data_IF_754307381069
#
_entry.id   IF_754307381069
#
_cell.length_a   1.000
_cell.length_b   1.000
_cell.length_c   1.000
_cell.angle_alpha   90.00
_cell.angle_beta   90.00
_cell.angle_gamma   90.00
#
_symmetry.space_group_name_H-M   'P 1'
#
loop_
_entity.id
_entity.type
_entity.pdbx_description
1 polymer ?
#
# COMPACT_ATOMS: atom_id res chain seq x y z
N UNK A 1 -52.26 44.39 24.20
CA UNK A 1 -51.01 44.18 23.34
C UNK A 1 -50.25 42.57 24.11
N UNK A 2 -50.35 41.66 23.21
CA UNK A 2 -50.09 40.36 23.69
C UNK A 2 -48.63 40.01 23.32
N UNK A 3 -47.47 39.30 24.14
CA UNK A 3 -46.82 39.16 24.36
C UNK A 3 -45.96 38.09 23.71
N UNK A 4 -45.10 38.32 22.99
CA UNK A 4 -44.97 37.27 21.82
C UNK A 4 -43.38 36.78 22.54
N UNK A 5 -42.91 35.56 23.35
CA UNK A 5 -41.90 34.70 23.15
C UNK A 5 -41.16 34.34 22.24
N UNK A 6 -39.69 35.10 22.32
CA UNK A 6 -39.25 34.27 20.76
C UNK A 6 -38.93 32.60 20.82
N UNK A 7 -39.21 32.12 20.20
CA UNK A 7 -39.58 30.08 19.53
C UNK A 7 -38.07 29.95 19.41
N UNK A 8 -36.97 29.44 20.34
CA UNK A 8 -35.53 28.96 19.86
C UNK A 8 -35.82 27.86 19.06
N UNK A 9 -35.56 27.94 17.82
CA UNK A 9 -35.53 27.45 16.42
C UNK A 9 -34.14 26.32 16.67
N UNK A 10 -34.25 24.97 17.30
CA UNK A 10 -33.61 23.81 17.06
C UNK A 10 -33.06 23.82 15.79
N UNK A 11 -31.80 24.30 15.18
CA UNK A 11 -31.26 23.74 14.20
C UNK A 11 -30.56 22.25 14.38
N UNK A 12 -31.19 21.53 12.85
CA UNK A 12 -31.08 20.23 13.14
C UNK A 12 -29.46 20.04 12.84
N UNK A 13 -29.67 19.39 13.70
CA UNK A 13 -28.11 18.97 14.22
C UNK A 13 -28.17 17.95 13.04
N UNK A 14 -26.82 18.07 12.47
CA UNK A 14 -26.09 17.50 11.27
C UNK A 14 -25.94 16.24 11.69
N UNK A 15 -26.36 15.40 10.61
CA UNK A 15 -25.88 14.30 10.82
C UNK A 15 -25.00 13.70 11.00
N UNK A 16 -24.37 12.48 12.10
CA UNK A 16 -22.73 12.47 11.59
C UNK A 16 -22.26 12.18 10.43
N UNK A 17 -21.34 12.89 9.59
CA UNK A 17 -20.89 12.93 8.30
C UNK A 17 -20.55 11.28 8.41
N UNK A 18 -20.72 10.51 7.65
CA UNK A 18 -20.39 8.98 7.82
C UNK A 18 -18.98 8.89 6.94
N UNK A 19 -18.39 7.93 7.91
CA UNK A 19 -16.38 7.88 7.60
C UNK A 19 -16.53 7.58 6.15
N UNK A 20 -15.55 8.00 4.95
CA UNK A 20 -15.36 7.75 3.76
C UNK A 20 -14.99 6.60 3.53
N UNK A 21 -14.80 5.59 4.40
CA UNK A 21 -14.54 4.06 4.27
C UNK A 21 -15.09 3.19 5.45
N UNK A 22 -16.56 3.66 5.52
CA UNK A 22 -17.25 2.32 6.13
C UNK A 22 -16.66 2.88 7.88
N UNK A 23 -17.23 1.81 8.42
CA UNK A 23 -17.15 1.31 9.99
C UNK A 23 -16.08 -0.16 9.81
N UNK A 24 -14.92 0.00 10.45
CA UNK A 24 -13.67 -1.06 10.33
C UNK A 24 -13.99 -1.86 11.30
N UNK A 25 -15.09 -1.68 12.38
CA UNK A 25 -14.97 -2.87 13.35
C UNK A 25 -15.53 -4.24 12.51
N UNK A 26 -16.05 -4.84 11.66
CA UNK A 26 -16.70 -5.52 11.03
C UNK A 26 -15.90 -5.72 9.41
N UNK A 27 -15.35 -6.74 8.90
CA UNK A 27 -15.05 -6.98 7.58
C UNK A 27 -16.04 -6.58 6.36
N UNK A 28 -15.99 -5.64 5.82
CA UNK A 28 -16.52 -5.33 4.73
C UNK A 28 -17.00 -6.45 3.47
N UNK A 29 -16.17 -7.23 3.26
CA UNK A 29 -16.40 -8.98 2.87
C UNK A 29 -15.15 -9.85 2.74
N UNK A 30 -15.69 -10.81 2.80
CA UNK A 30 -14.90 -12.33 3.05
C UNK A 30 -15.18 -13.02 1.61
N UNK A 31 -13.71 -13.09 0.90
CA UNK A 31 -14.32 -14.08 -0.36
C UNK A 31 -13.71 -15.53 -0.09
N UNK A 32 -14.16 -16.51 -0.15
CA UNK A 32 -13.69 -17.83 0.39
C UNK A 32 -13.77 -18.54 -0.98
N UNK A 33 -12.45 -19.19 -1.43
CA UNK A 33 -12.68 -20.85 -2.25
C UNK A 33 -12.16 -21.73 -0.93
N UNK A 34 -12.75 -23.02 -1.52
CA UNK A 34 -12.62 -24.16 -0.60
C UNK A 34 -11.60 -24.63 -0.40
N UNK A 35 -10.61 -24.17 -0.91
CA UNK A 35 -9.28 -24.73 -1.05
C UNK A 35 -8.10 -23.51 -0.65
N UNK A 36 -8.55 -22.13 -0.22
CA UNK A 36 -7.41 -21.27 -0.21
C UNK A 36 -8.00 -20.13 1.44
N UNK A 37 -6.72 -19.76 1.60
CA UNK A 37 -7.07 -18.78 2.68
C UNK A 37 -8.20 -17.53 2.07
N UNK A 38 -8.89 -17.44 2.69
CA UNK A 38 -10.22 -16.72 2.89
C UNK A 38 -9.51 -15.23 2.89
N UNK A 39 -9.78 -14.49 1.60
CA UNK A 39 -9.86 -12.48 1.46
C UNK A 39 -10.08 -12.09 2.32
N UNK A 40 -10.26 -11.23 3.32
CA UNK A 40 -10.79 -10.59 3.98
C UNK A 40 -10.81 -9.21 3.70
N UNK A 41 -11.84 -8.23 3.56
CA UNK A 41 -11.42 -6.42 3.38
C UNK A 41 -12.50 -5.80 4.09
N UNK A 42 -11.82 -4.85 4.78
CA UNK A 42 -12.57 -4.14 6.02
C UNK A 42 -12.89 -2.81 5.19
N UNK A 43 -12.22 -2.20 4.61
CA UNK A 43 -12.09 -0.55 3.66
C UNK A 43 -13.82 -1.06 3.16
N UNK A 44 -14.22 -0.15 2.72
CA UNK A 44 -15.46 0.58 2.21
C UNK A 44 -15.73 1.48 1.93
N UNK A 45 -14.77 2.13 0.60
CA UNK A 45 -14.66 3.21 -0.52
C UNK A 45 -16.26 3.86 -0.35
N UNK A 46 -16.63 4.76 0.15
CA UNK A 46 -17.91 5.67 -0.29
C UNK A 46 -17.76 6.87 -1.24
N UNK A 47 -16.57 7.43 -1.37
CA UNK A 47 -16.65 8.40 -2.09
C UNK A 47 -15.05 8.71 -2.18
N UNK A 48 -14.69 9.95 -2.63
CA UNK A 48 -13.33 10.29 -3.00
C UNK A 48 -11.99 9.73 -2.36
N UNK A 49 -10.93 8.72 -2.56
CA UNK A 49 -9.83 8.41 -1.64
C UNK A 49 -8.86 10.04 -1.08
N UNK A 50 -9.19 10.89 -1.59
CA UNK A 50 -8.50 11.94 -1.23
C UNK A 50 -9.02 12.58 0.35
N UNK A 51 -10.91 12.46 0.28
CA UNK A 51 -11.70 12.53 2.25
C UNK A 51 -11.02 11.84 2.64
N UNK A 52 -10.67 10.35 2.28
CA UNK A 52 -10.00 9.75 3.70
C UNK A 52 -8.83 10.28 4.66
N UNK A 53 -8.47 9.50 5.50
CA UNK A 53 -7.38 9.92 6.23
C UNK A 53 -5.94 9.04 5.68
N UNK A 54 -5.03 9.86 6.65
CA UNK A 54 -4.16 8.97 5.99
C UNK A 54 -3.76 7.08 6.34
N UNK A 55 -4.29 6.92 7.85
CA UNK A 55 -4.18 5.34 8.03
C UNK A 55 -5.46 5.13 7.51
N UNK A 56 -6.56 5.64 6.72
CA UNK A 56 -7.91 4.91 5.76
C UNK A 56 -7.15 4.38 4.19
N UNK A 57 -6.47 5.69 4.22
CA UNK A 57 -5.69 5.26 2.44
C UNK A 57 -4.43 4.18 3.18
N UNK A 58 -3.83 3.98 3.94
CA UNK A 58 -2.71 3.25 3.82
C UNK A 58 -3.58 1.73 4.07
N UNK A 59 -4.85 1.77 4.83
CA UNK A 59 -5.33 0.57 4.98
C UNK A 59 -5.59 -0.40 3.52
N UNK A 60 -6.60 0.91 2.51
CA UNK A 60 -7.23 0.75 1.74
C UNK A 60 -6.03 -0.07 0.62
N UNK A 61 -5.05 0.66 0.40
CA UNK A 61 -3.88 -0.06 -0.33
C UNK A 61 -3.31 -0.86 -0.11
N UNK A 62 -3.36 -1.22 1.13
CA UNK A 62 -2.91 -2.45 1.36
C UNK A 62 -3.88 -3.62 1.32
N UNK A 63 -4.82 -3.31 1.65
CA UNK A 63 -5.87 -4.44 1.06
C UNK A 63 -6.20 -4.59 -0.42
N UNK A 64 -6.12 -3.68 -1.27
CA UNK A 64 -6.03 -3.84 -2.69
C UNK A 64 -4.81 -4.22 -2.93
N UNK A 65 -3.32 -4.01 -2.51
CA UNK A 65 -2.40 -4.56 -2.97
C UNK A 65 -2.40 -6.03 -2.97
N UNK A 66 -3.11 -6.67 -1.53
CA UNK A 66 -3.59 -8.02 -1.09
C UNK A 66 -3.88 -8.78 -1.60
N UNK A 67 -5.16 -8.05 -2.72
CA UNK A 67 -6.63 -8.25 -3.55
C UNK A 67 -5.71 -8.75 -4.87
N UNK A 68 -4.69 -8.03 -5.35
CA UNK A 68 -4.22 -8.23 -6.37
C UNK A 68 -3.11 -9.88 -6.30
N UNK A 69 -3.25 -10.27 -5.42
CA UNK A 69 -2.66 -11.60 -5.76
C UNK A 69 -3.79 -13.15 -5.67
N UNK A 70 -4.71 -12.42 -5.57
CA UNK A 70 -5.97 -13.28 -5.94
C UNK A 70 -6.58 -13.19 -7.77
N UNK A 71 -6.72 -14.76 -7.82
CA UNK A 71 -7.47 -14.23 -9.15
C UNK A 71 -8.30 -13.38 -9.88
N UNK A 72 -8.55 -13.26 -10.84
CA UNK A 72 -9.74 -12.21 -11.56
C UNK A 72 -11.32 -12.34 -11.11
N UNK A 73 -11.51 -13.49 -10.99
CA UNK A 73 -12.95 -14.21 -10.33
C UNK A 73 -12.95 -13.18 -8.81
N UNK A 74 -12.14 -13.56 -8.00
CA UNK A 74 -12.03 -13.51 -6.52
C UNK A 74 -11.47 -11.93 -6.31
N UNK A 75 -10.77 -11.15 -7.02
CA UNK A 75 -10.14 -10.10 -6.94
C UNK A 75 -11.18 -9.15 -7.37
N UNK A 76 -12.13 -9.27 -8.22
CA UNK A 76 -13.34 -8.46 -8.70
C UNK A 76 -14.39 -8.57 -7.55
N UNK A 77 -14.46 -9.58 -6.59
CA UNK A 77 -15.38 -9.64 -5.90
C UNK A 77 -14.80 -9.18 -4.63
N UNK A 78 -14.00 -9.23 -4.11
CA UNK A 78 -13.21 -8.33 -2.90
C UNK A 78 -13.22 -6.72 -3.14
N UNK A 79 -12.97 -6.65 -4.26
CA UNK A 79 -12.40 -5.12 -5.17
C UNK A 79 -14.67 -4.65 -4.64
N UNK A 80 -15.33 -5.22 -5.31
CA UNK A 80 -16.43 -4.76 -4.97
C UNK A 80 -16.66 -4.29 -3.41
N UNK A 81 -16.81 -5.24 -2.63
CA UNK A 81 -16.49 -5.41 -1.61
C UNK A 81 -16.08 -3.92 -0.84
N UNK A 82 -15.05 -3.83 -1.21
CA UNK A 82 -13.57 -2.14 -1.16
C UNK A 82 -15.10 -1.24 -2.02
N UNK A 83 -15.48 -1.35 -2.86
CA UNK A 83 -15.81 -0.15 -3.25
C UNK A 83 -15.04 -0.06 -5.06
N UNK A 84 -14.90 -0.57 -5.48
CA UNK A 84 -14.12 -0.76 -6.63
C UNK A 84 -14.41 -1.76 -7.22
N UNK A 85 -16.35 -1.21 -8.34
CA UNK A 85 -16.99 -2.08 -9.28
C UNK A 85 -16.30 -2.59 -10.52
N UNK A 86 -15.33 -1.59 -11.08
CA UNK A 86 -14.60 -1.94 -12.62
C UNK A 86 -13.02 -2.50 -12.15
N UNK A 87 -13.21 -3.39 -12.48
CA UNK A 87 -11.92 -4.25 -12.49
C UNK A 87 -11.12 -4.86 -13.71
N UNK A 88 -9.97 -4.60 -13.94
CA UNK A 88 -9.31 -4.94 -15.57
C UNK A 88 -7.92 -5.34 -14.74
N UNK A 89 -7.93 -6.76 -15.03
CA UNK A 89 -6.43 -7.52 -14.85
C UNK A 89 -5.78 -7.31 -16.38
N UNK A 90 -4.03 -6.92 -15.88
CA UNK A 90 -3.78 -7.10 -16.68
C UNK A 90 -2.06 -7.92 -16.55
N UNK A 91 -1.91 -8.80 -17.62
CA UNK A 91 -0.85 -9.61 -17.50
C UNK A 91 -0.46 -10.26 -18.66
N UNK A 92 1.42 -9.71 -18.99
CA UNK A 92 2.09 -9.98 -19.77
C UNK A 92 3.46 -10.67 -19.44
N UNK A 93 4.00 -11.80 -19.55
CA UNK A 93 5.46 -12.46 -19.76
C UNK A 93 5.63 -12.92 -18.15
N UNK A 94 4.38 -12.83 -17.66
CA UNK A 94 4.28 -13.34 -15.86
C UNK A 94 4.30 -12.11 -15.60
N UNK A 95 4.46 -10.67 -15.70
CA UNK A 95 4.35 -9.57 -15.23
C UNK A 95 2.80 -9.52 -14.71
N UNK A 96 2.35 -8.99 -13.38
CA UNK A 96 0.80 -8.76 -13.00
C UNK A 96 0.84 -7.37 -12.44
N UNK A 97 -0.76 -7.05 -13.10
CA UNK A 97 -1.50 -5.36 -12.51
C UNK A 97 -2.80 -5.93 -12.31
N UNK A 98 -3.34 -4.79 -11.40
CA UNK A 98 -5.07 -4.82 -11.42
C UNK A 98 -5.20 -3.46 -12.01
N UNK A 99 -6.24 -2.51 -12.53
CA UNK A 99 -7.07 -1.54 -11.94
C UNK A 99 -7.56 -1.91 -11.74
N UNK A 100 -8.35 -1.07 -10.56
CA UNK A 100 -9.54 -1.15 -9.70
C UNK A 100 -10.10 0.14 -9.83
N UNK A 101 -11.73 0.27 -10.12
CA UNK A 101 -11.66 1.62 -10.66
C UNK A 101 -13.49 1.91 -10.03
N UNK A 102 -13.77 3.35 -9.50
CA UNK A 102 -15.20 3.78 -9.28
C UNK A 102 -15.67 4.71 -9.50
N UNK A 103 -16.35 5.76 -9.40
CA UNK A 103 -16.81 6.73 -9.91
C UNK A 103 -15.72 7.97 -9.68
N UNK A 104 -14.96 7.90 -7.98
CA UNK A 104 -14.01 8.70 -7.88
C UNK A 104 -12.77 8.67 -8.53
N UNK A 105 -12.33 7.72 -7.99
CA UNK A 105 -11.08 7.18 -8.24
C UNK A 105 -11.02 5.80 -9.15
N UNK A 106 -9.44 5.88 -9.78
CA UNK A 106 -8.64 5.13 -10.29
C UNK A 106 -7.34 4.63 -9.61
N UNK A 107 -7.45 2.93 -9.23
CA UNK A 107 -6.16 2.71 -8.33
C UNK A 107 -5.23 1.45 -9.26
N UNK A 108 -3.76 1.74 -9.74
CA UNK A 108 -3.51 0.42 -10.34
C UNK A 108 -2.40 -0.04 -9.00
N UNK A 109 -2.79 -1.01 -8.90
CA UNK A 109 -1.99 -2.22 -7.92
C UNK A 109 -1.27 -3.39 -8.68
N UNK A 110 0.31 -2.99 -8.52
CA UNK A 110 1.18 -4.05 -8.72
C UNK A 110 1.07 -5.38 -8.24
N UNK A 111 1.03 -6.71 -8.60
CA UNK A 111 1.39 -8.16 -8.54
C UNK A 111 2.75 -7.72 -7.76
N UNK A 112 3.26 -8.51 -7.21
CA UNK A 112 4.21 -8.99 -6.67
C UNK A 112 4.61 -10.56 -6.97
N UNK A 113 5.36 -11.38 -6.16
CA UNK A 113 5.92 -12.68 -6.78
C UNK A 113 5.15 -13.61 -5.43
N UNK A 114 4.38 -14.48 -5.90
CA UNK A 114 3.70 -15.45 -5.07
C UNK A 114 4.77 -15.99 -4.07
N UNK A 115 3.78 -16.11 -3.07
CA UNK A 115 4.68 -17.26 -1.46
C UNK A 115 4.91 -18.27 -1.82
N UNK A 116 4.92 -19.29 -3.01
CA UNK A 116 5.40 -20.41 -3.16
C UNK A 116 6.84 -19.76 -4.38
N UNK A 117 7.11 -19.05 -5.47
CA UNK A 117 7.77 -18.43 -5.55
C UNK A 117 8.81 -17.32 -4.89
N UNK A 118 8.27 -17.43 -3.49
CA UNK A 118 8.80 -16.55 -2.61
C UNK A 118 10.15 -17.35 -1.80
N UNK A 119 9.44 -18.60 -1.42
CA UNK A 119 10.59 -19.71 -1.18
C UNK A 119 12.00 -19.80 -2.00
N UNK A 120 11.47 -19.85 -3.53
CA UNK A 120 12.81 -19.93 -4.52
C UNK A 120 13.35 -18.71 -4.86
N UNK A 121 12.47 -17.05 -4.42
CA UNK A 121 13.49 -15.91 -4.37
C UNK A 121 14.20 -16.19 -3.34
N UNK A 122 14.18 -16.71 -2.14
CA UNK A 122 14.56 -16.91 -0.78
C UNK A 122 15.77 -18.03 -1.09
N UNK A 123 15.79 -19.05 -2.01
CA UNK A 123 17.10 -19.95 -2.21
C UNK A 123 17.51 -19.38 -2.96
N UNK A 124 17.37 -18.39 -3.96
CA UNK A 124 17.75 -17.11 -5.10
C UNK A 124 18.35 -16.11 -4.28
N UNK A 125 17.91 -15.52 -2.90
CA UNK A 125 18.60 -14.23 -2.69
C UNK A 125 19.90 -14.50 -2.42
N UNK A 126 20.26 -15.54 -1.97
CA UNK A 126 21.40 -16.11 -1.98
C UNK A 126 22.82 -15.69 -3.35
N UNK A 127 21.85 -16.05 -4.70
CA UNK A 127 21.91 -16.00 -5.97
C UNK A 127 21.48 -14.30 -6.40
N UNK A 128 21.01 -13.72 -5.88
CA UNK A 128 20.06 -12.58 -6.12
C UNK A 128 21.12 -11.30 -5.83
N UNK A 129 22.44 -11.23 -5.17
CA UNK A 129 23.36 -10.63 -5.05
C UNK A 129 24.36 -11.03 -6.26
N UNK A 130 24.22 -11.70 -7.22
CA UNK A 130 24.41 -11.84 -8.63
C UNK A 130 23.46 -11.51 -9.53
N UNK A 131 22.39 -11.30 -9.57
CA UNK A 131 21.41 -10.68 -10.28
C UNK A 131 21.13 -8.93 -10.29
N UNK A 132 21.84 -8.45 -9.25
CA UNK A 132 21.71 -6.84 -9.34
C UNK A 132 22.64 -6.30 -10.85
N UNK A 133 22.52 -7.31 -11.75
CA UNK A 133 23.12 -6.57 -13.14
C UNK A 133 22.43 -5.38 -13.21
N UNK A 134 23.17 -4.37 -13.06
CA UNK A 134 22.61 -2.45 -13.16
C UNK A 134 23.72 -2.03 -13.91
N UNK A 135 23.73 -1.27 -14.88
CA UNK A 135 24.37 -0.49 -16.10
C UNK A 135 22.76 0.80 -15.43
N UNK A 136 23.26 1.21 -14.53
CA UNK A 136 22.98 2.56 -14.35
C UNK A 136 21.08 2.78 -14.17
N UNK A 137 20.49 3.43 -13.27
CA UNK A 137 19.61 4.56 -12.83
C UNK A 137 18.27 3.14 -12.37
N UNK A 138 18.26 2.46 -12.88
CA UNK A 138 17.17 1.55 -11.76
C UNK A 138 17.37 0.09 -12.49
N UNK A 139 17.29 -0.86 -11.21
CA UNK A 139 17.04 -2.03 -11.03
C UNK A 139 16.20 -2.73 -12.51
N UNK A 140 17.44 -3.63 -13.28
CA UNK A 140 16.92 -4.02 -14.35
C UNK A 140 15.99 -5.18 -14.52
N UNK A 141 15.68 -6.18 -13.47
CA UNK A 141 14.24 -6.84 -13.85
C UNK A 141 13.49 -5.92 -13.23
N UNK A 142 13.18 -5.08 -11.66
CA UNK A 142 11.98 -4.63 -12.26
C UNK A 142 10.97 -3.47 -13.36
N UNK A 143 12.37 -3.31 -14.26
CA UNK A 143 12.40 -2.06 -15.50
C UNK A 143 11.87 -3.10 -16.55
N UNK A 144 12.02 -4.29 -16.34
CA UNK A 144 11.51 -5.41 -17.40
C UNK A 144 10.05 -5.27 -17.34
N UNK A 145 10.09 -6.22 -15.91
CA UNK A 145 8.34 -6.39 -15.63
C UNK A 145 7.74 -4.81 -15.84
N UNK A 146 7.91 -3.77 -15.77
CA UNK A 146 7.17 -2.75 -16.32
C UNK A 146 7.22 -2.31 -17.68
N UNK A 147 8.30 -2.65 -18.18
CA UNK A 147 8.61 -2.23 -19.83
C UNK A 147 7.18 -2.84 -20.60
N UNK A 148 6.53 -4.64 -20.14
CA UNK A 148 6.27 -5.73 -20.35
C UNK A 148 4.26 -5.09 -20.11
N UNK A 149 4.04 -4.82 -19.00
CA UNK A 149 3.21 -4.14 -18.65
C UNK A 149 2.50 -2.75 -18.98
N UNK A 150 3.86 -1.88 -19.27
CA UNK A 150 3.18 -0.52 -18.94
C UNK A 150 2.72 -0.17 -20.53
N UNK A 151 3.07 -0.78 -21.76
CA UNK A 151 2.12 -0.44 -23.01
C UNK A 151 0.41 -0.42 -22.84
N UNK A 152 -0.04 -1.79 -22.18
CA UNK A 152 -1.65 -1.70 -21.46
C UNK A 152 -2.16 -0.72 -20.82
N UNK A 153 -1.14 -0.54 -19.21
CA UNK A 153 -1.40 0.13 -18.82
C UNK A 153 -1.41 1.48 -19.14
N UNK A 154 -1.06 2.22 -19.38
CA UNK A 154 -0.62 3.08 -20.48
C UNK A 154 -1.87 3.69 -21.40
N UNK A 155 -2.08 2.69 -22.02
CA UNK A 155 -3.32 2.78 -22.81
C UNK A 155 -4.96 2.66 -22.00
N UNK A 156 -4.44 1.75 -21.29
CA UNK A 156 -5.95 1.84 -19.88
C UNK A 156 -6.16 3.04 -19.38
N UNK A 157 -4.99 4.22 -18.78
CA UNK A 157 -5.04 5.43 -18.43
C UNK A 157 -4.71 6.35 -19.41
N UNK A 158 -4.75 6.76 -20.75
CA UNK A 158 -4.78 7.82 -21.68
C UNK A 158 -5.91 8.72 -21.47
N UNK A 159 -7.18 7.67 -21.06
CA UNK A 159 -8.28 7.82 -21.26
C UNK A 159 -9.42 7.81 -19.72
N UNK A 160 -8.39 8.31 -19.00
CA UNK A 160 -8.76 8.43 -17.15
C UNK A 160 -8.74 9.81 -16.85
N UNK A 161 -9.78 10.11 -16.67
CA UNK A 161 -10.07 11.75 -16.01
C UNK A 161 -9.88 11.67 -14.40
N UNK A 162 -9.81 10.62 -13.66
CA UNK A 162 -10.01 10.34 -12.42
C UNK A 162 -8.61 10.47 -11.59
N UNK A 163 -8.40 11.28 -10.80
CA UNK A 163 -7.43 10.85 -9.81
C UNK A 163 -7.05 9.55 -9.96
N UNK A 164 -5.74 9.31 -10.15
CA UNK A 164 -5.04 7.90 -10.46
C UNK A 164 -4.05 7.96 -9.09
N UNK A 165 -4.08 6.51 -8.18
CA UNK A 165 -3.48 6.18 -7.01
C UNK A 165 -1.95 4.53 -7.76
N UNK A 166 -1.45 4.53 -7.00
CA UNK A 166 -0.50 3.52 -7.33
C UNK A 166 -0.57 2.85 -5.72
N UNK A 167 -0.40 1.61 -6.15
CA UNK A 167 0.06 0.42 -4.98
C UNK A 167 0.45 -0.56 -5.44
N UNK A 168 1.50 -1.46 -4.27
CA UNK A 168 2.08 -2.50 -4.61
C UNK A 168 2.50 -3.24 -3.10
N UNK A 169 2.63 -4.15 -3.06
CA UNK A 169 3.81 -5.28 -2.34
C UNK A 169 4.83 -6.07 -3.13
N UNK A 170 6.08 -5.63 -1.97
CA UNK A 170 6.98 -6.54 -2.51
C UNK A 170 7.53 -5.97 -3.66
N UNK A 171 8.17 -7.05 -4.65
CA UNK A 171 8.49 -6.54 -6.00
C UNK A 171 7.53 -6.07 -6.51
N UNK A 172 5.71 -6.30 -6.13
CA UNK A 172 4.55 -5.03 -7.27
C UNK A 172 4.90 -3.74 -6.41
N UNK A 173 5.45 -3.80 -5.12
CA UNK A 173 5.67 -2.18 -4.66
C UNK A 173 6.54 -1.65 -5.33
N UNK A 174 7.94 -2.32 -6.44
CA UNK A 174 8.84 -1.93 -6.94
C UNK A 174 8.45 -1.25 -8.19
N UNK A 175 7.70 -2.33 -8.76
CA UNK A 175 7.02 -2.05 -10.13
C UNK A 175 5.86 -1.14 -10.21
N UNK A 176 5.43 -0.48 -8.77
CA UNK A 176 4.29 0.67 -8.73
C UNK A 176 5.14 1.48 -8.57
N UNK A 177 6.36 1.58 -8.21
CA UNK A 177 7.09 2.68 -7.88
C UNK A 177 7.46 3.48 -9.45
N UNK A 178 7.75 2.67 -10.40
CA UNK A 178 8.17 2.63 -11.87
C UNK A 178 7.03 3.22 -12.26
N UNK A 179 5.67 2.30 -12.42
CA UNK A 179 4.69 2.56 -13.29
C UNK A 179 4.39 4.33 -12.51
N UNK A 180 4.22 4.44 -11.58
CA UNK A 180 3.85 5.81 -10.94
C UNK A 180 4.77 6.71 -11.31
N UNK A 181 5.96 6.98 -11.91
CA UNK A 181 6.99 7.85 -12.24
C UNK A 181 6.90 7.19 -13.81
N UNK A 182 6.67 6.36 -14.45
CA UNK A 182 6.05 6.94 -15.84
C UNK A 182 4.94 7.41 -16.34
N UNK A 183 3.77 7.38 -15.32
CA UNK A 183 2.58 8.25 -15.78
C UNK A 183 2.71 9.40 -14.97
N UNK A 184 3.51 9.90 -14.04
CA UNK A 184 3.76 11.61 -14.07
C UNK A 184 4.55 11.84 -14.92
N UNK A 185 5.84 10.92 -15.91
CA UNK A 185 6.27 11.93 -16.96
C UNK A 185 5.71 11.67 -18.49
N UNK A 186 4.76 11.17 -18.78
CA UNK A 186 3.84 11.22 -19.48
C UNK A 186 3.05 12.47 -19.88
N UNK A 187 2.20 12.01 -20.99
CA UNK A 187 1.44 12.70 -21.48
C UNK A 187 -0.09 12.45 -21.06
N UNK A 188 -0.53 11.24 -19.69
CA UNK A 188 -1.55 11.06 -19.29
C UNK A 188 -2.02 11.97 -18.97
N UNK A 189 -3.07 12.34 -18.67
CA UNK A 189 -3.58 13.63 -18.15
C UNK A 189 -3.96 13.49 -16.72
N UNK A 190 -4.05 12.63 -16.24
CA UNK A 190 -4.21 11.98 -14.66
C UNK A 190 -2.83 11.76 -13.88
N UNK A 191 -2.42 12.94 -13.50
CA UNK A 191 -1.15 13.05 -12.23
C UNK A 191 -1.43 11.73 -11.49
N UNK A 192 -0.20 11.40 -11.15
CA UNK A 192 -0.64 10.41 -9.91
C UNK A 192 -0.82 10.97 -8.59
N UNK A 193 -1.62 10.75 -7.64
CA UNK A 193 -1.93 11.61 -6.43
C UNK A 193 -0.82 10.93 -5.36
N UNK A 194 -0.83 9.84 -5.15
CA UNK A 194 -0.08 8.97 -4.15
C UNK A 194 0.69 7.75 -4.45
N UNK A 195 1.20 7.52 -4.23
CA UNK A 195 2.17 5.84 -4.05
C UNK A 195 2.18 5.00 -2.57
N UNK A 196 1.73 3.95 -2.51
CA UNK A 196 1.45 3.57 -1.21
C UNK A 196 2.33 1.94 -1.57
N UNK A 197 3.39 1.69 -0.75
CA UNK A 197 4.42 0.81 -0.92
C UNK A 197 4.41 0.24 0.37
N UNK A 198 4.29 -1.11 0.55
CA UNK A 198 4.53 -2.34 1.61
C UNK A 198 5.73 -3.41 1.12
N UNK A 199 6.80 -3.71 2.20
CA UNK A 199 7.42 -4.33 1.97
C UNK A 199 8.44 -3.78 0.42
N UNK A 200 8.18 -3.11 0.03
CA UNK A 200 9.04 -2.59 -1.14
C UNK A 200 10.49 -2.80 -1.39
N UNK A 201 11.48 -3.37 -1.95
CA UNK A 201 12.43 -3.10 -1.97
C UNK A 201 13.56 -1.88 -2.73
N UNK A 202 14.68 -1.68 -2.53
CA UNK A 202 15.21 0.08 -3.06
C UNK A 202 15.15 -0.50 -4.68
N UNK A 203 14.42 0.47 -5.55
CA UNK A 203 14.05 0.32 -6.46
C UNK A 203 15.53 1.00 -7.70
N UNK A 204 16.06 1.95 -7.73
CA UNK A 204 17.15 2.85 -8.32
C UNK A 204 18.06 3.26 -7.50
N UNK A 205 18.90 4.33 -8.17
CA UNK A 205 19.80 5.22 -7.72
C UNK A 205 19.32 6.40 -7.23
N UNK A 206 20.16 7.13 -6.57
CA UNK A 206 19.89 8.28 -6.27
C UNK A 206 19.38 9.18 -7.24
N UNK A 207 19.93 9.37 -8.35
CA UNK A 207 19.45 10.13 -9.80
C UNK A 207 18.06 9.85 -10.18
N UNK A 208 17.52 8.22 -10.03
CA UNK A 208 16.43 7.97 -10.31
C UNK A 208 15.37 8.29 -8.97
N UNK A 209 14.99 7.94 -7.73
CA UNK A 209 14.54 8.16 -6.85
C UNK A 209 14.27 9.75 -6.86
N UNK A 210 14.95 10.65 -6.78
CA UNK A 210 14.75 12.07 -6.84
C UNK A 210 13.92 12.69 -8.16
N UNK A 211 13.76 12.16 -9.48
CA UNK A 211 13.79 12.59 -10.57
C UNK A 211 12.28 13.01 -10.83
N UNK A 212 11.62 12.71 -9.71
CA UNK A 212 9.75 12.66 -9.78
C UNK A 212 9.32 12.88 -8.23
N UNK A 213 9.13 14.00 -8.33
CA UNK A 213 8.67 14.48 -6.58
C UNK A 213 6.85 13.71 -6.80
N UNK A 214 6.52 12.62 -6.25
CA UNK A 214 5.23 12.05 -5.70
C UNK A 214 5.15 11.93 -4.25
N UNK A 215 3.80 12.19 -3.47
CA UNK A 215 4.16 11.21 -2.43
C UNK A 215 3.85 10.04 -2.16
N UNK A 216 5.40 9.29 -1.82
CA UNK A 216 5.05 8.06 -1.71
C UNK A 216 5.21 7.54 -0.34
N UNK A 217 4.44 6.79 0.00
CA UNK A 217 4.73 6.08 1.62
C UNK A 217 4.87 5.01 1.55
N UNK A 218 5.77 4.75 2.41
CA UNK A 218 6.73 3.21 2.24
C UNK A 218 6.35 2.53 3.63
N UNK A 219 5.79 1.69 3.77
CA UNK A 219 5.58 1.00 4.83
C UNK A 219 6.32 -0.01 4.79
N UNK A 220 7.48 -0.15 5.56
CA UNK A 220 8.71 -1.18 6.67
C UNK A 220 7.92 -1.89 7.98
N UNK A 221 7.91 -3.34 7.44
CA UNK A 221 7.67 -3.96 8.48
C UNK A 221 9.15 -4.68 9.92
N UNK A 222 9.43 -4.11 10.70
CA UNK A 222 10.27 -4.41 11.71
C UNK A 222 11.65 -5.25 11.00
N UNK A 223 11.71 -6.31 10.33
CA UNK A 223 13.07 -7.33 10.09
C UNK A 223 12.76 -7.40 9.12
N UNK A 224 11.80 -6.87 8.22
CA UNK A 224 11.62 -7.26 6.95
C UNK A 224 12.54 -7.23 6.13
N UNK A 225 13.45 -8.22 5.46
CA UNK A 225 14.96 -8.16 4.65
C UNK A 225 14.66 -7.21 3.48
N UNK A 226 13.48 -7.30 2.63
CA UNK A 226 12.98 -6.79 1.19
C UNK A 226 13.04 -5.76 1.24
N UNK A 227 13.20 -4.80 2.24
CA UNK A 227 13.07 -3.52 2.23
C UNK A 227 14.28 -3.15 2.55
N UNK A 228 15.27 -4.04 2.67
CA UNK A 228 16.74 -4.13 2.60
C UNK A 228 17.55 -4.26 1.57
N UNK A 229 17.23 -4.64 0.44
CA UNK A 229 17.53 -5.27 -0.85
C UNK A 229 17.25 -4.58 -1.83
N UNK A 230 17.54 -4.09 -2.96
CA UNK A 230 19.48 -4.27 -3.10
C UNK A 230 20.08 -3.56 -1.93
N UNK A 231 20.93 -4.03 -1.48
CA UNK A 231 21.93 -2.80 -0.51
C UNK A 231 22.45 -1.91 -1.04
N UNK A 232 22.16 -1.06 0.13
CA UNK A 232 22.69 0.80 -0.50
C UNK A 232 23.70 0.50 -0.66
N UNK A 233 24.92 0.12 0.00
CA UNK A 233 26.73 0.05 -0.96
C UNK A 233 26.58 -0.51 -2.29
N UNK A 234 25.61 -0.61 -2.99
CA UNK A 234 25.74 -1.28 -4.44
C UNK A 234 25.15 0.32 -5.10
N UNK A 235 25.21 1.10 -4.24
CA UNK A 235 24.14 2.91 -4.72
C UNK A 235 22.87 2.91 -4.97
N UNK A 236 22.02 1.90 -4.62
CA UNK A 236 20.32 2.26 -4.96
C UNK A 236 20.19 2.51 -3.09
N UNK A 237 18.97 3.25 -3.80
CA UNK A 237 18.20 4.30 -2.44
C UNK A 237 16.73 3.94 -2.50
N UNK A 238 16.08 4.51 -1.40
CA UNK A 238 14.59 4.51 -1.25
C UNK A 238 14.20 5.23 -1.52
N UNK A 239 13.14 5.88 -2.37
CA UNK A 239 12.30 7.33 -1.86
C UNK A 239 11.19 7.46 -1.30
N UNK A 240 10.80 8.28 -1.86
CA UNK A 240 9.18 8.20 -0.24
C UNK A 240 9.48 8.60 1.30
N UNK A 241 8.45 8.45 1.81
CA UNK A 241 8.56 8.70 3.49
C UNK A 241 8.30 6.97 3.93
N UNK A 242 9.30 6.72 4.84
CA UNK A 242 9.15 5.73 5.43
C UNK A 242 8.28 5.71 6.73
N UNK A 243 7.47 4.72 6.29
CA UNK A 243 5.98 4.34 7.72
C UNK A 243 6.95 2.88 8.47
N UNK A 244 7.30 3.35 9.59
CA UNK A 244 7.99 1.84 10.18
C UNK A 244 6.38 1.19 11.07
N UNK A 245 7.01 0.13 11.09
CA UNK A 245 6.00 -0.62 11.87
C UNK A 245 6.67 -1.52 12.51
N UNK A 246 6.55 -1.45 14.40
CA UNK A 246 7.73 -1.52 15.06
C UNK A 246 7.05 -3.55 15.75
N UNK A 247 8.26 -4.36 16.26
CA UNK A 247 8.06 -5.54 16.64
C UNK A 247 6.98 -6.14 17.33
N UNK A 248 6.14 -4.95 17.47
CA UNK A 248 4.96 -5.24 18.82
C UNK A 248 3.46 -4.82 17.36
N UNK A 249 3.63 -4.03 16.45
CA UNK A 249 2.82 -3.67 15.66
C UNK A 249 2.03 -2.67 15.69
N UNK A 250 2.83 -1.46 16.63
CA UNK A 250 2.95 0.03 16.56
C UNK A 250 3.68 0.86 15.32
N UNK A 251 2.51 1.57 14.75
CA UNK A 251 2.82 2.64 13.82
C UNK A 251 3.58 4.18 14.29
N UNK A 252 4.84 4.44 13.84
CA UNK A 252 5.29 5.42 14.57
C UNK A 252 6.70 5.59 14.46
N UNK A 253 7.64 6.97 14.39
CA UNK A 253 8.41 7.56 14.29
C UNK A 253 9.72 6.84 15.44
N UNK A 254 10.36 6.04 14.63
CA UNK A 254 11.18 6.17 15.14
C UNK A 254 12.72 5.88 14.94
N UNK A 255 13.82 7.18 15.37
CA UNK A 255 15.14 7.02 15.09
C UNK A 255 15.81 5.77 14.83
N UNK A 256 17.15 6.25 14.18
CA UNK A 256 18.17 4.83 13.67
C UNK A 256 18.49 3.94 14.56
N UNK A 257 18.62 4.38 15.80
CA UNK A 257 19.27 4.02 17.50
C UNK A 257 18.00 2.98 17.87
N UNK A 258 16.80 3.95 17.79
CA UNK A 258 15.75 2.91 18.30
C UNK A 258 15.26 1.70 17.17
N UNK A 259 15.28 1.81 15.96
CA UNK A 259 14.71 1.40 14.72
C UNK A 259 16.21 -0.15 14.89
N UNK A 260 17.17 0.15 15.55
CA UNK A 260 18.01 -1.01 15.23
C UNK A 260 18.14 -1.82 16.69
N UNK A 261 17.68 -1.29 17.66
CA UNK A 261 16.97 -1.83 18.89
C UNK A 261 15.91 -2.31 18.68
N UNK A 262 14.75 -1.85 18.08
CA UNK A 262 13.83 -2.75 18.02
C UNK A 262 13.95 -3.79 16.92
N UNK A 263 14.54 -4.41 15.70
CA UNK A 263 15.35 -5.26 14.91
C UNK A 263 15.83 -6.78 15.89
N UNK A 264 17.17 -6.14 16.36
CA UNK A 264 18.05 -7.12 17.57
C UNK A 264 16.71 -7.28 18.47
N UNK A 265 15.79 -6.64 19.22
CA UNK A 265 15.16 -7.12 20.16
C UNK A 265 13.54 -8.19 19.59
N UNK A 266 13.31 -7.76 18.06
CA UNK A 266 12.54 -8.43 17.39
C UNK A 266 13.15 -10.06 16.70
N UNK A 267 14.78 -9.70 16.56
CA UNK A 267 15.14 -11.21 16.11
C UNK A 267 15.20 -11.83 17.20
N UNK A 268 15.38 -11.26 19.01
CA UNK A 268 15.07 -12.02 19.78
C UNK A 268 14.37 -12.92 19.96
N UNK A 269 12.96 -11.88 19.58
CA UNK A 269 11.82 -12.96 19.84
C UNK A 269 11.64 -13.59 18.75
N UNK A 270 12.30 -13.64 17.50
CA UNK A 270 11.53 -14.59 16.59
C UNK A 270 12.22 -15.82 17.24
N UNK A 271 13.70 -15.66 17.19
CA UNK A 271 14.25 -16.70 18.36
C UNK A 271 13.68 -17.71 19.33
N UNK A 272 12.67 -16.92 19.97
CA UNK A 272 12.35 -17.58 21.16
C UNK A 272 10.84 -18.51 20.37
N UNK A 273 10.16 -17.76 19.37
CA UNK A 273 9.40 -18.10 19.00
C UNK A 273 9.58 -18.83 17.62
N UNK A 274 10.97 -19.84 17.52
CA UNK A 274 10.87 -20.35 16.14
C UNK A 274 10.82 -20.00 14.57
N UNK A 275 10.83 -18.75 15.14
CA UNK A 275 10.33 -18.13 13.52
C UNK A 275 11.84 -17.10 13.52
N UNK A 276 13.10 -17.89 12.65
CA UNK A 276 14.38 -17.17 12.82
C UNK A 276 14.74 -16.50 11.01
N UNK A 277 13.76 -16.93 10.48
CA UNK A 277 13.75 -16.27 8.99
C UNK A 277 13.41 -14.48 8.66
N UNK A 278 14.51 -13.91 8.55
CA UNK A 278 13.84 -12.53 8.19
C UNK A 278 12.96 -11.98 6.93
N UNK A 279 12.48 -13.07 6.50
CA UNK A 279 11.10 -13.26 5.27
C UNK A 279 10.14 -13.33 6.66
N UNK A 280 10.12 -13.64 7.39
CA UNK A 280 8.85 -13.92 8.08
C UNK A 280 7.85 -12.65 8.58
N UNK A 281 8.78 -11.23 8.42
CA UNK A 281 7.98 -10.12 8.83
C UNK A 281 7.19 -9.69 7.45
N UNK A 282 7.68 -10.25 6.13
CA UNK A 282 7.48 -9.84 4.69
C UNK A 282 6.10 -9.74 4.30
N UNK A 283 5.14 -11.12 4.44
CA UNK A 283 3.80 -11.03 4.01
C UNK A 283 3.06 -10.38 4.56
N UNK A 284 1.69 -10.08 3.08
CA UNK A 284 1.52 -8.31 3.85
C UNK A 284 0.16 -8.63 4.80
N UNK A 285 -0.05 -9.68 5.14
CA UNK A 285 -1.15 -9.82 6.14
C UNK A 285 -0.63 -9.59 7.40
N UNK A 286 0.89 -9.53 7.44
CA UNK A 286 1.75 -8.58 8.87
C UNK A 286 1.66 -7.36 8.55
N UNK A 287 2.06 -6.60 7.85
CA UNK A 287 1.14 -5.35 7.32
C UNK A 287 -0.15 -5.04 8.04
N UNK A 288 -0.92 -5.70 7.10
CA UNK A 288 -2.41 -5.13 7.44
C UNK A 288 -3.02 -5.42 8.78
N UNK A 289 -2.92 -5.66 9.66
CA UNK A 289 -2.93 -6.09 11.19
C UNK A 289 -2.58 -4.85 11.60
N UNK A 290 -1.69 -4.75 11.92
CA UNK A 290 -0.89 -3.32 12.36
C UNK A 290 -1.82 -2.00 11.95
N UNK A 291 -1.80 -1.96 10.63
CA UNK A 291 -2.70 -1.14 9.88
C UNK A 291 -4.04 -0.61 10.05
N UNK A 292 -4.23 -1.72 10.03
CA UNK A 292 -6.40 -2.10 10.39
C UNK A 292 -6.48 -1.73 11.92
N UNK A 293 -5.52 -1.68 12.66
CA UNK A 293 -5.63 -1.90 14.14
C UNK A 293 -5.52 -0.02 14.45
N UNK A 294 -4.61 0.62 13.73
CA UNK A 294 -3.94 1.95 13.76
C UNK A 294 -5.63 2.46 13.23
N UNK A 295 -5.92 2.34 11.97
CA UNK A 295 -7.22 2.74 11.52
C UNK A 295 -8.15 3.05 12.36
N UNK A 296 -8.32 1.85 13.33
CA UNK A 296 -9.75 1.33 13.66
C UNK A 296 -9.79 2.70 15.35
N UNK A 297 -8.43 2.36 15.69
CA UNK A 297 -7.94 3.42 17.01
C UNK A 297 -8.84 4.78 16.51
N UNK A 298 -7.77 5.32 15.25
CA UNK A 298 -7.71 6.67 14.88
C UNK A 298 -9.60 6.43 14.47
N UNK A 299 -10.25 5.77 13.85
CA UNK A 299 -11.77 5.89 13.86
C UNK A 299 -12.30 6.27 15.44
N UNK A 300 -11.79 5.43 16.44
CA UNK A 300 -12.70 5.80 17.63
C UNK A 300 -12.21 7.61 18.38
N UNK A 301 -10.98 7.65 17.88
CA UNK A 301 -10.49 8.92 18.22
C UNK A 301 -11.19 10.52 17.89
N UNK A 302 -11.39 10.41 16.01
CA UNK A 302 -12.11 10.94 15.51
C UNK A 302 -13.82 11.05 15.96
N UNK A 303 -14.03 9.81 16.09
CA UNK A 303 -15.67 9.81 16.87
C UNK A 303 -15.43 10.57 17.93
N UNK A 304 -14.85 10.81 18.75
CA UNK A 304 -15.12 11.89 19.99
C UNK A 304 -14.10 13.41 19.72
N UNK A 305 -14.27 13.37 18.31
CA UNK A 305 -13.57 14.96 17.82
C UNK A 305 -12.06 15.10 17.84
N UNK A 306 -11.16 14.24 18.03
CA UNK A 306 -9.50 14.57 17.54
C UNK A 306 -9.80 14.38 16.39
N UNK A 307 -8.21 15.08 15.66
CA UNK A 307 -8.06 15.45 14.79
C UNK A 307 -7.19 13.99 13.85
N UNK A 308 -7.55 13.93 12.70
CA UNK A 308 -6.89 12.48 12.38
C UNK A 308 -5.28 12.46 12.57
N UNK A 309 -4.25 11.44 12.45
CA UNK A 309 -2.72 11.34 12.39
C UNK A 309 -2.50 11.73 10.95
N UNK A 310 -2.07 12.51 10.75
CA UNK A 310 -1.35 12.77 9.45
C UNK A 310 0.28 12.22 9.28
N UNK A 311 0.49 11.76 7.94
CA UNK A 311 1.85 11.02 7.70
C UNK A 311 2.95 11.44 8.61
N UNK A 312 2.88 13.04 8.30
CA UNK A 312 3.74 13.59 9.13
C UNK A 312 4.58 13.11 10.52
N UNK A 313 3.36 12.82 11.34
CA UNK A 313 3.14 12.57 12.88
C UNK A 313 4.31 10.94 13.15
N UNK A 314 3.67 10.29 12.03
CA UNK A 314 4.34 8.78 11.88
C UNK A 314 5.62 9.37 11.45
N UNK A 315 6.12 9.76 10.65
CA UNK A 315 7.52 9.53 9.72
C UNK A 315 8.55 11.05 10.07
N UNK A 316 7.90 11.70 11.32
CA UNK A 316 9.42 12.94 11.36
C UNK A 316 9.97 12.48 13.00
#
# INVERSE_FOLDING_TARGET
MIDSEPTSGNAPGASPQQSPIGDLKEPSGVVHDKNEVPVVVYSRARGPIAEMTFLQRSLLFAELAMVSYNDEREAAEAARFVGFPDVTFFEHDGSQAYRFRNDDDCVIACRGTEPNEWNDIRADANAAAVLAETAGKVHRGFKTEVDDLWPMLETALIGNDLPVWFCGHSLGGAMATICAGRCFLSHIQSIPSALFTYGSPRVGDKRYINFVRLDHYRFVNNNDIVTRTPPAWMGYRHCGTEVYIDRDGHIGHLDALQKRHDRWRGFLKGIRRFRIDHFSDHPLHQYLGPILEAARREQVELARGDDAVEAAELTR
#
